data_IF_458342527145
#
_entry.id   IF_458342527145
#
_cell.length_a   1.000
_cell.length_b   1.000
_cell.length_c   1.000
_cell.angle_alpha   90.00
_cell.angle_beta   90.00
_cell.angle_gamma   90.00
#
_symmetry.space_group_name_H-M   'P 1'
#
loop_
_entity.id
_entity.type
_entity.pdbx_description
1 polymer ?
#
# COMPACT_ATOMS: atom_id res chain seq x y z
N UNK A 1 11.26 -16.66 35.86
CA UNK A 1 10.13 -17.28 34.82
C UNK A 1 10.06 -18.03 35.20
N UNK A 2 8.88 -18.64 34.43
CA UNK A 2 8.16 -19.77 34.93
C UNK A 2 7.77 -20.81 35.81
N UNK A 3 7.77 -20.09 37.23
CA UNK A 3 7.46 -20.34 38.30
C UNK A 3 6.12 -20.91 38.81
N UNK A 4 5.16 -21.01 37.82
CA UNK A 4 4.03 -21.22 38.84
C UNK A 4 3.43 -20.35 39.70
N UNK A 5 4.14 -18.73 39.75
CA UNK A 5 3.52 -17.97 40.67
C UNK A 5 2.10 -17.44 40.73
N UNK A 6 1.12 -17.72 41.69
CA UNK A 6 -0.03 -17.09 41.41
C UNK A 6 -0.64 -15.88 42.55
N UNK A 7 0.70 -15.59 42.94
CA UNK A 7 0.21 -13.63 44.08
C UNK A 7 1.46 -13.51 44.53
N UNK A 8 1.23 -12.46 44.18
CA UNK A 8 2.58 -11.47 45.10
C UNK A 8 2.29 -11.03 46.14
N UNK A 9 2.58 -10.24 47.49
CA UNK A 9 2.26 -9.18 47.87
C UNK A 9 3.56 -8.24 48.35
N UNK A 10 3.06 -7.25 49.10
CA UNK A 10 4.57 -6.10 49.48
C UNK A 10 4.72 -6.60 50.41
N UNK A 11 4.86 -7.79 50.50
CA UNK A 11 6.04 -8.55 52.24
C UNK A 11 6.96 -9.56 50.95
N UNK A 12 6.13 -10.04 49.79
CA UNK A 12 6.91 -10.73 49.13
C UNK A 12 8.50 -10.51 48.67
N UNK A 13 8.71 -9.29 48.48
CA UNK A 13 10.28 -8.83 47.94
C UNK A 13 10.74 -7.90 49.27
N UNK A 14 10.21 -7.41 50.46
CA UNK A 14 10.98 -7.01 51.95
C UNK A 14 12.41 -7.96 52.27
N UNK A 15 13.44 -6.83 52.01
CA UNK A 15 14.51 -6.95 52.27
C UNK A 15 14.98 -7.19 51.14
N UNK A 16 14.81 -7.18 49.90
CA UNK A 16 15.82 -7.20 48.69
C UNK A 16 16.12 -5.82 47.91
N UNK A 17 16.73 -5.02 48.82
CA UNK A 17 16.38 -3.68 48.81
C UNK A 17 17.55 -3.36 47.66
N UNK A 18 18.51 -4.18 46.73
CA UNK A 18 19.12 -3.66 45.93
C UNK A 18 19.39 -4.47 44.73
N UNK A 19 17.96 -4.62 44.64
CA UNK A 19 17.32 -5.66 43.29
C UNK A 19 16.93 -4.84 42.08
N UNK A 20 17.65 -4.90 40.74
CA UNK A 20 17.42 -4.03 40.00
C UNK A 20 16.82 -4.47 38.77
N UNK A 21 16.92 -5.66 38.77
CA UNK A 21 16.20 -6.85 37.86
C UNK A 21 15.08 -7.68 38.20
N UNK A 22 14.06 -7.61 38.25
CA UNK A 22 13.19 -8.69 38.26
C UNK A 22 12.11 -9.30 37.31
N UNK A 23 12.23 -10.37 37.35
CA UNK A 23 11.75 -11.23 36.16
C UNK A 23 11.12 -12.32 36.44
N UNK A 24 9.73 -11.62 36.25
CA UNK A 24 8.12 -12.75 36.57
C UNK A 24 7.32 -13.00 35.81
N UNK A 25 8.08 -13.47 34.29
CA UNK A 25 7.41 -13.53 33.37
C UNK A 25 6.78 -14.92 33.58
N UNK A 26 5.88 -15.44 32.46
CA UNK A 26 5.32 -16.67 32.13
C UNK A 26 4.80 -17.06 33.71
N UNK A 27 4.07 -16.89 34.46
CA UNK A 27 3.41 -17.15 35.81
C UNK A 27 2.04 -16.80 35.70
N UNK A 28 1.09 -16.80 36.67
CA UNK A 28 -0.36 -16.78 36.89
C UNK A 28 -0.84 -15.68 38.29
N UNK A 29 0.01 -14.66 37.72
CA UNK A 29 -0.53 -13.65 38.04
C UNK A 29 -1.74 -12.61 37.69
N UNK A 30 -2.70 -12.82 38.78
CA UNK A 30 -4.09 -12.36 37.97
C UNK A 30 -4.52 -10.69 38.43
N UNK A 31 -3.71 -10.11 39.30
CA UNK A 31 -3.73 -9.01 40.02
C UNK A 31 -2.50 -8.53 40.22
N UNK A 32 -2.66 -6.76 40.07
CA UNK A 32 -1.11 -6.66 40.99
C UNK A 32 -1.82 -5.38 41.66
N UNK A 33 -1.53 -5.25 43.28
CA UNK A 33 -2.36 -5.12 44.95
C UNK A 33 -1.23 -3.40 44.87
N UNK A 34 -2.03 -2.66 45.51
CA UNK A 34 -1.44 -1.56 45.96
C UNK A 34 0.41 -2.10 46.75
N UNK A 35 1.32 -1.52 46.05
CA UNK A 35 2.60 -1.01 46.75
C UNK A 35 3.61 -2.47 46.69
N UNK A 36 2.75 -3.86 45.61
CA UNK A 36 3.30 -4.35 45.81
C UNK A 36 4.72 -4.87 45.51
N UNK A 37 5.53 -3.75 44.54
CA UNK A 37 6.78 -3.79 44.58
C UNK A 37 7.55 -2.29 45.53
N UNK A 38 7.05 -1.84 46.62
CA UNK A 38 7.44 -0.87 47.17
C UNK A 38 8.81 -1.23 48.08
N UNK A 39 9.07 -2.71 48.23
CA UNK A 39 10.00 -3.22 49.14
C UNK A 39 11.35 -3.45 48.02
N UNK A 40 11.38 -2.63 46.68
CA UNK A 40 12.67 -3.27 45.82
C UNK A 40 12.88 -2.03 45.31
N UNK A 41 12.77 -0.40 45.79
CA UNK A 41 13.22 0.91 45.17
C UNK A 41 14.31 1.35 44.01
N UNK A 42 14.90 -0.01 44.29
CA UNK A 42 16.13 0.46 43.24
C UNK A 42 16.18 -0.62 41.77
N UNK A 43 14.62 -0.84 41.64
CA UNK A 43 14.38 -1.28 40.43
C UNK A 43 14.21 -0.80 39.30
N UNK A 44 15.14 -1.45 38.22
CA UNK A 44 15.05 -0.76 37.10
C UNK A 44 14.67 -1.43 35.97
N UNK A 45 14.64 -2.74 35.94
CA UNK A 45 13.39 -3.73 34.82
C UNK A 45 12.61 -4.54 35.90
N UNK A 46 10.96 -4.41 35.15
CA UNK A 46 10.50 -5.53 35.47
C UNK A 46 9.99 -6.23 34.58
N UNK A 47 9.83 -7.11 34.56
CA UNK A 47 8.93 -7.89 33.53
C UNK A 47 8.32 -8.98 33.99
N UNK A 48 6.99 -8.54 33.13
CA UNK A 48 5.50 -9.24 34.11
C UNK A 48 5.11 -9.60 33.14
N UNK A 49 4.93 -9.96 31.82
CA UNK A 49 4.75 -10.43 30.83
C UNK A 49 4.24 -11.56 30.84
N UNK A 50 3.76 -12.11 30.06
CA UNK A 50 3.24 -13.70 29.74
C UNK A 50 2.34 -14.25 30.76
N UNK A 51 1.21 -13.44 32.03
CA UNK A 51 0.64 -13.64 33.13
C UNK A 51 -0.73 -13.61 32.92
N UNK A 52 -1.54 -13.15 33.45
CA UNK A 52 -2.89 -13.28 33.59
C UNK A 52 -3.05 -11.76 34.06
N UNK A 53 -2.89 -11.08 34.04
CA UNK A 53 -3.24 -10.05 35.29
C UNK A 53 -3.69 -8.89 34.12
N UNK A 54 -5.43 -8.68 34.53
CA UNK A 54 -6.38 -7.90 34.91
C UNK A 54 -6.91 -6.77 35.37
N UNK A 55 -6.27 -6.73 36.72
CA UNK A 55 -6.53 -5.47 37.18
C UNK A 55 -4.79 -4.82 38.03
N UNK A 56 -4.80 -3.71 37.75
CA UNK A 56 -3.40 -3.47 38.23
C UNK A 56 -4.02 -1.92 39.22
N UNK A 57 -3.85 -2.36 40.16
CA UNK A 57 -3.95 -0.60 41.41
C UNK A 57 -3.38 0.80 41.00
N UNK A 58 -4.39 1.18 40.89
CA UNK A 58 -3.44 2.73 40.77
C UNK A 58 -2.15 3.05 41.62
N UNK A 59 -1.77 2.15 42.40
CA UNK A 59 -0.64 2.19 43.43
C UNK A 59 0.50 1.02 43.12
N UNK A 60 -0.05 0.11 42.23
CA UNK A 60 0.82 -1.05 42.48
C UNK A 60 2.36 -0.65 41.82
N UNK A 61 2.82 0.13 41.17
CA UNK A 61 3.90 0.55 41.32
C UNK A 61 4.73 1.85 41.99
N UNK A 62 3.78 1.79 42.65
CA UNK A 62 4.38 3.33 44.20
C UNK A 62 5.97 2.43 44.46
N UNK A 63 6.64 3.53 44.58
CA UNK A 63 7.89 3.44 45.03
C UNK A 63 9.12 3.09 44.01
N UNK A 64 9.02 2.89 42.95
CA UNK A 64 9.40 2.42 41.44
C UNK A 64 9.82 3.79 40.74
N UNK A 65 10.62 4.66 41.30
CA UNK A 65 11.06 5.97 40.83
C UNK A 65 12.51 5.47 39.82
N UNK A 66 13.07 4.37 40.14
CA UNK A 66 14.21 4.21 38.91
C UNK A 66 13.70 3.10 37.90
N UNK A 67 12.42 2.63 38.01
CA UNK A 67 12.34 2.17 36.98
C UNK A 67 12.31 2.47 35.54
N UNK A 68 12.98 1.75 34.68
CA UNK A 68 13.31 2.17 33.29
C UNK A 68 12.64 1.41 32.06
N UNK A 69 12.45 0.18 32.52
CA UNK A 69 11.73 -0.89 31.62
C UNK A 69 10.80 -2.09 32.32
N UNK A 70 9.76 -1.76 31.57
CA UNK A 70 8.55 -2.19 32.31
C UNK A 70 7.46 -3.32 31.67
N UNK A 71 8.00 -4.72 31.42
CA UNK A 71 6.92 -5.45 30.17
C UNK A 71 5.91 -5.82 30.82
N UNK A 72 4.41 -5.70 29.99
CA UNK A 72 2.84 -6.30 30.74
C UNK A 72 2.82 -6.09 29.98
N UNK A 73 2.86 -7.38 28.61
CA UNK A 73 2.70 -7.62 27.13
C UNK A 73 2.26 -9.49 27.63
N UNK A 74 1.43 -10.04 26.60
CA UNK A 74 0.79 -10.92 27.33
C UNK A 74 0.00 -11.14 27.99
N UNK A 75 -0.91 -10.39 28.62
CA UNK A 75 -1.85 -10.17 29.89
C UNK A 75 -2.81 -10.16 29.36
N UNK A 76 -4.35 -10.09 30.20
CA UNK A 76 -5.41 -9.81 30.12
C UNK A 76 -5.92 -8.27 30.61
N UNK A 77 -5.23 -7.38 30.34
CA UNK A 77 -5.70 -6.35 30.32
C UNK A 77 -6.37 -5.79 29.56
N UNK A 78 -7.54 -4.92 29.90
CA UNK A 78 -8.87 -4.29 28.85
C UNK A 78 -8.49 -3.16 28.73
N UNK A 79 -7.85 -2.22 29.95
CA UNK A 79 -7.53 -0.60 29.34
C UNK A 79 -6.44 -0.37 29.99
N UNK A 80 -5.76 0.85 29.31
CA UNK A 80 -4.40 1.29 29.84
C UNK A 80 -4.49 1.67 31.61
N UNK A 81 -3.56 1.20 32.51
CA UNK A 81 -3.96 1.88 33.65
C UNK A 81 -3.04 2.92 34.40
N UNK A 82 -3.37 4.19 33.33
CA UNK A 82 -2.98 5.16 33.47
C UNK A 82 -2.59 5.71 34.91
N UNK A 83 -2.91 5.79 36.07
CA UNK A 83 -2.86 6.37 37.01
C UNK A 83 -1.64 5.22 37.86
N UNK A 84 -1.85 4.08 37.39
CA UNK A 84 -0.69 3.49 38.01
C UNK A 84 0.56 3.92 37.31
N UNK A 85 1.39 4.54 36.33
CA UNK A 85 2.52 4.60 35.77
C UNK A 85 2.52 6.01 36.14
N UNK A 86 1.86 6.63 36.89
CA UNK A 86 2.20 8.17 37.53
C UNK A 86 3.83 8.26 38.19
N UNK A 87 4.35 7.09 38.94
CA UNK A 87 5.29 7.14 39.71
C UNK A 87 6.72 6.60 38.69
N UNK A 88 6.39 6.36 37.60
CA UNK A 88 7.52 5.87 36.52
C UNK A 88 7.95 6.68 35.64
N UNK A 89 8.51 7.89 36.58
CA UNK A 89 8.50 9.15 35.83
C UNK A 89 10.14 9.34 35.04
N UNK A 90 10.82 8.08 35.07
CA UNK A 90 12.32 8.00 34.03
C UNK A 90 11.85 6.54 33.41
N UNK A 91 10.77 6.03 32.97
CA UNK A 91 10.36 4.81 32.26
C UNK A 91 10.76 5.30 31.07
N UNK A 92 11.02 4.32 30.35
CA UNK A 92 12.30 4.52 28.93
C UNK A 92 11.76 3.45 27.60
N UNK A 93 11.09 2.38 28.18
CA UNK A 93 10.32 1.17 27.55
C UNK A 93 9.35 0.79 28.11
N UNK A 94 8.16 0.35 26.87
CA UNK A 94 6.75 0.26 27.80
C UNK A 94 6.08 -0.66 26.45
N UNK A 95 6.32 -2.29 27.51
CA UNK A 95 5.60 -3.10 26.44
C UNK A 95 4.52 -3.33 26.97
N UNK A 96 3.31 -3.21 26.12
CA UNK A 96 1.49 -3.36 26.29
C UNK A 96 0.86 -4.48 25.42
N UNK A 97 1.76 -4.71 24.63
CA UNK A 97 1.02 -5.87 23.17
C UNK A 97 0.70 -6.85 24.08
N UNK A 98 -0.46 -7.36 22.94
CA UNK A 98 -0.84 -9.06 23.38
C UNK A 98 -1.82 -9.00 24.61
N UNK A 99 -2.16 -7.52 24.57
CA UNK A 99 -3.54 -7.34 25.64
C UNK A 99 -4.75 -6.95 24.52
N UNK A 100 -6.05 -6.58 25.41
CA UNK A 100 -7.10 -6.51 24.98
C UNK A 100 -7.93 -4.89 25.09
N UNK A 101 -6.82 -4.25 24.58
CA UNK A 101 -7.56 -3.01 24.95
C UNK A 101 -8.50 -2.14 23.97
N UNK A 102 -8.89 -2.46 23.19
CA UNK A 102 -9.93 -2.19 22.27
C UNK A 102 -9.57 -0.36 21.74
N UNK A 103 -9.48 -0.12 22.51
CA UNK A 103 -9.23 1.59 22.73
C UNK A 103 -7.64 2.08 23.27
N UNK A 104 -7.07 3.15 23.13
CA UNK A 104 -6.47 3.97 24.38
C UNK A 104 -6.99 5.03 24.77
N UNK A 105 -7.20 5.55 25.81
CA UNK A 105 -7.72 6.48 26.37
C UNK A 105 -7.38 7.64 26.40
N UNK A 106 -8.04 8.87 26.92
CA UNK A 106 -7.06 10.27 26.53
C UNK A 106 -6.10 10.06 27.51
N UNK A 107 -4.64 10.72 27.31
CA UNK A 107 -3.67 11.22 28.11
C UNK A 107 -3.30 9.73 28.94
N UNK A 108 -3.80 8.81 28.56
CA UNK A 108 -3.35 7.54 29.28
C UNK A 108 -1.66 7.12 29.32
N UNK A 109 -0.82 7.68 28.56
CA UNK A 109 0.91 7.91 28.54
C UNK A 109 1.05 9.73 29.37
N UNK A 110 0.50 10.40 29.04
CA UNK A 110 0.65 11.75 29.73
C UNK A 110 1.92 11.78 30.87
N UNK A 111 1.69 10.96 32.07
CA UNK A 111 2.69 11.01 32.86
C UNK A 111 4.16 10.34 32.21
N UNK A 112 4.06 9.69 30.79
CA UNK A 112 5.60 8.99 30.75
C UNK A 112 5.95 9.80 29.44
N UNK A 113 6.31 10.85 30.13
CA UNK A 113 7.26 12.09 29.36
C UNK A 113 8.25 11.74 29.03
N UNK A 114 9.09 10.62 29.37
CA UNK A 114 10.53 10.53 28.89
C UNK A 114 10.88 9.01 28.01
N UNK A 115 9.35 8.62 28.22
CA UNK A 115 9.28 7.21 27.28
C UNK A 115 9.76 7.50 25.92
N UNK A 116 10.59 6.34 25.50
CA UNK A 116 11.28 6.47 24.47
C UNK A 116 10.82 5.23 23.30
N UNK A 117 10.36 4.01 23.60
CA UNK A 117 9.44 3.05 23.06
C UNK A 117 8.49 2.51 24.14
N UNK A 118 7.59 2.03 22.87
CA UNK A 118 6.11 1.83 22.84
C UNK A 118 5.42 0.60 22.27
N UNK A 119 5.54 -0.39 22.89
CA UNK A 119 4.81 -1.75 21.94
C UNK A 119 3.53 -2.04 22.34
N UNK A 120 2.72 -1.73 20.98
CA UNK A 120 0.78 -2.05 21.60
C UNK A 120 0.96 -2.88 20.46
N UNK A 121 1.68 -3.77 20.34
CA UNK A 121 1.44 -4.95 18.99
C UNK A 121 0.29 -6.16 19.68
N UNK A 122 -0.65 -6.24 18.46
CA UNK A 122 -1.18 -6.97 19.21
C UNK A 122 -2.72 -6.95 20.13
N UNK A 123 -3.51 -5.58 19.90
CA UNK A 123 -3.63 -4.92 21.33
C UNK A 123 -4.88 -5.05 20.48
N UNK A 124 -5.76 -5.46 19.61
CA UNK A 124 -6.60 -5.36 19.07
C UNK A 124 -7.38 -4.39 19.20
N UNK A 125 -6.59 -2.96 18.52
CA UNK A 125 -6.85 -1.71 18.15
C UNK A 125 -7.41 -1.85 17.10
N UNK A 126 -8.81 -0.69 17.21
CA UNK A 126 -9.39 -0.65 15.90
C UNK A 126 -9.11 0.80 15.15
N UNK A 127 -9.16 1.83 16.35
CA UNK A 127 -8.78 3.44 15.83
C UNK A 127 -7.69 3.80 17.10
N UNK A 128 -7.19 4.81 16.56
CA UNK A 128 -6.55 5.80 17.77
C UNK A 128 -6.87 7.29 17.38
N UNK A 129 -6.67 7.96 18.54
CA UNK A 129 -6.95 9.11 18.39
C UNK A 129 -5.68 10.51 19.01
N UNK A 130 -6.07 11.59 18.56
CA UNK A 130 -5.03 12.84 18.95
C UNK A 130 -4.61 12.45 20.00
N UNK A 131 -5.60 12.17 20.86
CA UNK A 131 -4.69 12.02 22.27
C UNK A 131 -4.88 10.80 22.74
N UNK A 132 -4.68 9.92 22.42
CA UNK A 132 -4.38 8.73 22.67
C UNK A 132 -2.68 8.19 22.56
N UNK A 133 -1.91 9.52 22.40
CA UNK A 133 -0.39 9.03 22.31
C UNK A 133 0.28 11.27 22.74
N UNK A 134 -0.61 11.63 23.33
CA UNK A 134 0.09 12.86 24.26
C UNK A 134 0.68 12.11 25.55
N UNK A 135 1.84 13.16 25.73
CA UNK A 135 2.56 13.34 26.12
C UNK A 135 4.04 12.44 26.14
N UNK A 136 4.04 11.99 24.61
CA UNK A 136 5.01 11.11 24.12
C UNK A 136 5.65 11.67 23.04
N UNK A 137 6.16 12.75 23.14
CA UNK A 137 6.79 13.59 22.59
C UNK A 137 8.41 12.99 22.42
N UNK A 138 8.98 12.56 23.32
CA UNK A 138 10.11 11.69 23.20
C UNK A 138 10.11 10.53 22.40
N UNK A 139 9.43 10.37 21.77
CA UNK A 139 8.81 8.88 21.33
C UNK A 139 9.28 8.66 20.40
N UNK A 140 10.70 7.40 20.08
CA UNK A 140 11.53 7.46 19.44
C UNK A 140 11.25 6.10 18.32
N UNK A 141 10.70 4.76 19.00
CA UNK A 141 10.02 3.80 18.76
C UNK A 141 8.16 3.54 18.80
N UNK A 142 8.00 2.80 17.58
CA UNK A 142 6.36 2.69 18.25
C UNK A 142 5.63 1.37 17.60
N UNK A 143 5.29 0.41 17.95
CA UNK A 143 4.85 -0.73 17.57
C UNK A 143 3.21 -0.64 17.33
N UNK A 144 2.63 -0.88 16.29
CA UNK A 144 1.24 -0.89 16.19
C UNK A 144 0.76 -1.38 15.47
N UNK A 145 1.96 -2.86 15.71
CA UNK A 145 0.87 -3.87 14.20
C UNK A 145 0.54 -4.89 15.00
N UNK A 146 -0.10 -5.38 14.06
CA UNK A 146 -1.06 -6.63 14.74
C UNK A 146 -2.18 -5.91 15.16
N UNK A 147 -3.22 -5.12 14.50
CA UNK A 147 -4.06 -4.09 15.18
C UNK A 147 -5.08 -4.40 14.26
N UNK A 148 -5.96 -4.10 14.32
CA UNK A 148 -7.14 -3.97 13.43
C UNK A 148 -7.39 -2.64 12.90
N UNK A 149 -6.23 -1.54 12.63
CA UNK A 149 -6.45 -0.40 11.88
C UNK A 149 -6.84 0.02 10.67
N UNK A 150 -7.87 0.14 10.56
CA UNK A 150 -8.57 0.14 8.59
C UNK A 150 -7.70 1.23 7.84
N UNK A 151 -7.23 2.58 8.51
CA UNK A 151 -6.16 3.23 8.24
C UNK A 151 -4.80 3.65 8.93
N UNK A 152 -4.18 4.08 8.23
CA UNK A 152 -3.26 5.05 8.74
C UNK A 152 -3.43 6.35 9.46
N UNK A 153 -2.86 6.32 10.48
CA UNK A 153 -3.29 7.12 11.62
C UNK A 153 -2.64 8.23 11.38
N UNK A 154 -2.62 9.20 10.14
CA UNK A 154 -1.62 9.71 9.71
C UNK A 154 -1.79 11.61 11.04
N UNK A 155 -3.04 11.85 10.75
CA UNK A 155 -3.15 13.17 12.00
C UNK A 155 -3.30 12.93 13.23
N UNK A 156 -3.13 11.80 13.73
CA UNK A 156 -2.76 10.96 14.99
C UNK A 156 -1.92 11.06 15.62
N UNK A 157 -1.03 10.44 14.34
CA UNK A 157 0.79 10.19 14.78
C UNK A 157 1.86 11.04 14.32
N UNK A 158 0.86 12.17 13.94
CA UNK A 158 1.93 13.72 13.75
C UNK A 158 2.20 14.10 14.85
N UNK A 159 2.06 14.40 15.72
CA UNK A 159 2.73 14.97 16.96
C UNK A 159 3.98 14.14 17.82
N UNK A 160 4.04 12.66 17.08
CA UNK A 160 5.38 12.39 17.52
C UNK A 160 6.46 12.32 16.55
N UNK A 161 7.01 13.74 16.66
CA UNK A 161 7.94 14.45 15.62
C UNK A 161 9.36 14.05 16.04
N UNK A 162 9.79 13.11 16.85
CA UNK A 162 10.54 12.57 17.28
C UNK A 162 10.89 11.44 16.43
N UNK A 163 9.77 10.80 16.34
CA UNK A 163 9.79 9.24 16.17
C UNK A 163 10.67 8.77 15.15
N UNK A 164 11.38 7.92 14.80
CA UNK A 164 12.87 6.95 14.15
C UNK A 164 12.10 5.89 14.01
N UNK A 165 11.24 4.77 14.41
CA UNK A 165 10.92 3.76 13.90
C UNK A 165 9.23 3.48 14.58
N UNK A 166 8.57 3.05 13.50
CA UNK A 166 7.35 2.76 13.44
C UNK A 166 6.89 1.31 12.69
N UNK A 167 6.16 0.39 13.65
CA UNK A 167 5.94 -0.49 12.90
C UNK A 167 4.04 -0.45 13.06
N UNK A 168 3.45 -1.08 11.43
CA UNK A 168 1.98 -0.69 11.66
C UNK A 168 1.52 -1.70 10.59
N UNK A 169 2.15 -3.05 10.48
CA UNK A 169 2.15 -3.89 9.62
C UNK A 169 0.98 -4.84 10.07
N UNK A 170 0.30 -5.94 9.59
CA UNK A 170 -0.77 -6.76 10.33
C UNK A 170 -1.75 -6.01 10.19
N UNK A 171 -2.05 -4.77 9.96
CA UNK A 171 -3.41 -4.57 9.85
C UNK A 171 -4.32 -4.04 8.76
N UNK A 172 -5.37 -3.72 8.57
CA UNK A 172 -6.58 -3.69 8.15
C UNK A 172 -6.65 -2.58 7.06
N UNK A 173 -5.97 -1.61 6.88
CA UNK A 173 -5.84 -0.76 5.59
C UNK A 173 -5.64 -1.34 4.41
N UNK A 174 -6.05 -0.55 3.40
CA UNK A 174 -6.13 -1.07 2.00
C UNK A 174 -4.98 -0.37 1.00
N UNK A 175 -4.68 1.09 1.79
CA UNK A 175 -3.83 1.85 0.92
C UNK A 175 -3.15 2.50 1.75
N UNK A 176 -1.61 2.86 1.16
CA UNK A 176 -0.84 3.72 1.95
C UNK A 176 -1.25 5.12 0.74
N UNK A 177 -1.99 6.58 1.96
CA UNK A 177 -1.92 7.52 1.00
C UNK A 177 -1.02 8.49 0.59
N UNK A 178 -1.38 9.36 -0.31
CA UNK A 178 -0.50 10.78 -0.07
C UNK A 178 -0.38 11.43 1.21
N UNK A 179 1.07 11.65 1.06
CA UNK A 179 1.14 11.76 2.83
C UNK A 179 1.12 11.56 4.00
N UNK A 180 0.42 9.74 4.04
CA UNK A 180 0.51 9.09 4.69
C UNK A 180 1.04 8.86 6.57
N UNK A 181 2.27 9.73 6.39
CA UNK A 181 3.23 9.69 7.62
C UNK A 181 3.43 10.98 7.46
N UNK A 182 2.98 12.17 7.25
CA UNK A 182 3.20 13.69 7.71
C UNK A 182 3.21 13.98 9.09
N UNK A 183 4.10 14.80 9.49
CA UNK A 183 4.64 15.42 10.61
C UNK A 183 5.69 14.07 10.96
N UNK A 184 5.82 13.31 10.76
CA UNK A 184 6.98 11.78 11.21
C UNK A 184 8.37 12.60 10.42
N UNK A 185 8.88 13.59 10.78
CA UNK A 185 9.99 14.38 10.20
C UNK A 185 11.41 13.39 10.31
N UNK A 186 11.65 12.87 11.28
CA UNK A 186 12.76 11.49 11.96
C UNK A 186 12.67 10.60 11.71
N UNK A 187 11.26 9.90 11.05
CA UNK A 187 11.14 9.13 10.53
C UNK A 187 12.51 8.07 9.84
N UNK A 188 13.24 6.76 10.27
CA UNK A 188 14.23 6.35 9.68
C UNK A 188 14.19 4.78 9.40
N UNK A 189 12.93 3.92 10.20
CA UNK A 189 12.55 2.69 10.03
C UNK A 189 10.96 2.95 9.72
N UNK A 190 10.87 1.98 8.40
CA UNK A 190 9.14 1.59 8.33
C UNK A 190 8.84 0.50 8.10
N UNK A 191 7.84 -0.38 8.93
CA UNK A 191 7.33 -1.78 8.99
C UNK A 191 6.15 -1.78 8.37
N UNK A 192 5.60 -1.78 7.24
CA UNK A 192 4.43 -2.38 6.77
C UNK A 192 3.82 -3.51 6.48
N UNK A 193 4.48 -4.99 6.98
CA UNK A 193 4.67 -5.80 6.57
C UNK A 193 3.28 -6.69 6.84
N UNK A 194 3.11 -7.60 6.22
CA UNK A 194 1.90 -8.53 6.48
C UNK A 194 0.40 -8.02 6.69
N UNK A 195 -0.04 -6.73 6.15
CA UNK A 195 -0.62 -5.77 5.81
C UNK A 195 -1.60 -6.51 4.72
N UNK A 196 -3.02 -7.98 5.23
CA UNK A 196 -3.17 -8.61 3.90
C UNK A 196 -4.23 -7.75 2.75
N UNK A 197 -5.01 -6.54 3.42
CA UNK A 197 -5.83 -6.08 2.43
C UNK A 197 -5.03 -4.71 1.23
N UNK A 198 -3.58 -4.49 2.16
CA UNK A 198 -2.77 -3.12 1.48
C UNK A 198 -2.38 -4.05 0.18
N UNK A 199 -3.12 -3.53 -0.85
CA UNK A 199 -3.22 -3.37 -2.39
C UNK A 199 -2.83 -2.32 -3.12
N UNK A 200 -2.20 -1.36 -2.78
CA UNK A 200 -1.72 0.35 -3.35
C UNK A 200 -0.99 0.92 -2.20
N UNK A 201 -0.19 1.73 -2.95
CA UNK A 201 0.69 2.43 -2.43
C UNK A 201 0.85 4.43 -3.27
N UNK A 202 0.03 5.13 -2.88
CA UNK A 202 -0.17 6.17 -3.40
C UNK A 202 1.30 7.18 -4.34
N UNK A 203 1.10 7.90 -5.16
CA UNK A 203 2.37 8.56 -5.46
C UNK A 203 2.22 10.07 -3.83
N UNK A 204 3.50 10.19 -3.79
CA UNK A 204 4.18 11.22 -2.51
C UNK A 204 3.77 10.34 -1.45
N UNK A 205 3.24 9.42 -1.08
CA UNK A 205 3.13 8.41 0.36
C UNK A 205 3.96 8.31 1.35
N UNK A 206 5.31 8.79 1.06
CA UNK A 206 6.49 9.11 1.81
C UNK A 206 7.26 10.44 1.55
N UNK A 207 6.45 11.19 0.80
CA UNK A 207 6.89 12.64 0.38
C UNK A 207 7.64 13.50 1.53
N UNK A 208 7.26 13.62 2.98
CA UNK A 208 7.46 14.32 3.86
C UNK A 208 8.41 13.58 4.96
N UNK A 209 8.94 12.31 4.51
CA UNK A 209 9.47 11.45 5.46
C UNK A 209 11.24 11.00 4.76
N UNK A 210 11.89 12.73 4.56
CA UNK A 210 13.01 12.65 4.19
C UNK A 210 14.64 11.89 4.86
N UNK A 211 14.39 11.33 6.40
CA UNK A 211 14.92 10.68 6.77
C UNK A 211 15.10 9.51 6.13
N UNK A 212 14.14 8.32 5.97
CA UNK A 212 13.93 6.93 5.70
C UNK A 212 15.04 6.57 5.09
N UNK A 213 15.62 4.92 6.46
CA UNK A 213 16.59 4.63 5.64
C UNK A 213 16.09 3.04 5.03
N UNK A 214 15.05 2.81 5.95
CA UNK A 214 14.59 1.15 5.58
C UNK A 214 13.28 1.41 5.20
N UNK A 215 12.78 0.50 4.43
CA UNK A 215 10.94 0.57 4.35
C UNK A 215 10.95 -1.23 3.79
N UNK A 216 10.31 -1.89 5.28
CA UNK A 216 10.17 -3.19 4.98
C UNK A 216 8.13 -3.38 4.57
N UNK A 217 8.24 -3.91 3.24
CA UNK A 217 6.94 -3.93 3.21
C UNK A 217 6.64 -5.42 2.55
N UNK A 218 6.90 -6.23 3.27
CA UNK A 218 7.14 -7.76 3.35
C UNK A 218 5.69 -8.60 2.82
N UNK A 219 5.36 -9.57 2.87
CA UNK A 219 4.04 -10.62 2.68
C UNK A 219 2.91 -9.55 2.79
N UNK A 220 2.65 -8.06 2.10
CA UNK A 220 1.66 -7.97 1.62
C UNK A 220 0.87 -8.00 0.54
N UNK A 221 0.38 -9.56 0.70
CA UNK A 221 0.25 -10.43 -0.42
C UNK A 221 -1.27 -9.67 -1.40
N UNK A 222 -2.24 -8.97 -1.42
CA UNK A 222 -2.54 -7.92 -2.25
C UNK A 222 -2.04 -6.78 -2.88
N UNK A 223 -1.03 -6.50 -2.23
CA UNK A 223 -0.18 -5.10 -2.76
C UNK A 223 0.55 -5.38 -4.13
N UNK A 224 -0.14 -4.71 -5.09
CA UNK A 224 -0.34 -4.97 -6.48
C UNK A 224 0.10 -3.58 -7.35
N UNK A 225 -0.13 -2.44 -6.59
CA UNK A 225 0.34 -1.28 -7.17
C UNK A 225 0.93 -0.52 -6.34
N UNK A 226 2.23 0.09 -6.99
CA UNK A 226 3.10 1.06 -6.65
C UNK A 226 2.96 2.29 -7.54
N UNK A 227 2.46 3.04 -7.34
CA UNK A 227 2.46 4.33 -7.89
C UNK A 227 3.79 5.50 -8.22
N UNK A 228 3.82 5.50 -9.41
CA UNK A 228 5.03 6.58 -9.83
C UNK A 228 5.15 7.60 -9.11
N UNK A 229 5.95 7.85 -8.37
CA UNK A 229 6.76 8.93 -7.56
C UNK A 229 6.42 8.36 -5.82
N UNK A 230 5.68 7.28 -5.76
CA UNK A 230 5.57 6.62 -4.25
C UNK A 230 6.34 7.10 -3.29
N UNK A 231 7.91 6.56 -4.08
CA UNK A 231 9.03 6.46 -2.78
C UNK A 231 10.13 7.62 -3.48
N UNK A 232 9.68 8.53 -4.37
CA UNK A 232 10.16 9.76 -4.30
C UNK A 232 10.52 10.91 -3.22
N UNK A 233 11.72 11.48 -3.24
CA UNK A 233 11.88 12.30 -2.21
C UNK A 233 12.59 11.49 -1.50
N UNK A 234 13.37 10.71 -1.42
CA UNK A 234 13.86 9.38 -0.18
C UNK A 234 15.40 9.51 -0.44
N UNK A 235 16.32 10.91 0.29
CA UNK A 235 17.84 10.83 -0.27
C UNK A 235 18.39 9.96 0.37
N UNK A 236 17.99 9.06 1.64
CA UNK A 236 18.57 8.55 2.46
C UNK A 236 18.35 6.96 2.45
N UNK A 237 17.37 6.33 1.77
CA UNK A 237 16.82 5.29 1.71
C UNK A 237 18.13 4.26 1.60
N UNK A 238 18.44 3.47 1.87
CA UNK A 238 19.29 2.39 2.09
C UNK A 238 19.03 0.82 2.00
N UNK A 239 17.61 0.08 2.49
CA UNK A 239 16.81 -1.22 2.29
C UNK A 239 15.52 -0.77 2.43
N UNK A 240 15.00 -1.66 1.09
CA UNK A 240 13.64 -1.95 0.59
C UNK A 240 13.27 -3.03 0.90
N UNK A 241 12.58 -3.76 1.35
CA UNK A 241 12.03 -4.98 1.31
C UNK A 241 10.86 -5.20 0.72
N UNK A 242 10.08 -5.54 -0.36
CA UNK A 242 9.22 -5.66 -1.26
C UNK A 242 8.62 -7.37 -1.29
N UNK A 243 9.27 -8.31 -0.50
CA UNK A 243 9.61 -9.71 -0.59
C UNK A 243 7.92 -9.93 -0.55
N UNK A 244 7.91 -11.08 -1.12
CA UNK A 244 6.58 -11.89 -0.95
C UNK A 244 5.02 -11.14 -1.24
N UNK A 245 4.80 -9.94 -2.42
CA UNK A 245 3.56 -9.30 -2.39
C UNK A 245 3.34 -9.44 -4.01
N UNK A 246 2.23 -8.30 -4.34
CA UNK A 246 1.30 -9.25 -5.93
C UNK A 246 2.04 -8.46 -6.50
N UNK A 247 3.27 -7.94 -6.84
CA UNK A 247 3.56 -6.77 -7.46
C UNK A 247 3.97 -7.73 -9.01
N UNK A 248 3.66 -7.40 -9.97
CA UNK A 248 3.32 -7.38 -11.29
C UNK A 248 4.72 -6.36 -12.24
N UNK A 249 4.47 -5.42 -12.06
CA UNK A 249 5.96 -4.75 -12.79
C UNK A 249 6.18 -3.65 -11.59
N UNK A 250 7.12 -2.68 -11.89
CA UNK A 250 7.73 -1.76 -11.35
C UNK A 250 7.97 -0.26 -12.64
N UNK A 251 7.29 0.64 -12.14
CA UNK A 251 7.29 2.09 -13.29
C UNK A 251 8.96 2.52 -12.96
N UNK A 252 9.69 2.80 -14.04
CA UNK A 252 10.61 4.12 -14.31
C UNK A 252 10.81 5.45 -13.08
N UNK A 253 11.53 5.75 -12.33
CA UNK A 253 11.55 6.88 -11.48
C UNK A 253 10.73 7.08 -9.90
N UNK A 254 10.95 5.29 -9.61
CA UNK A 254 10.44 5.42 -7.82
C UNK A 254 11.32 5.69 -7.50
N UNK A 255 13.28 5.71 -7.64
CA UNK A 255 14.07 6.13 -7.01
C UNK A 255 15.16 6.91 -7.26
N UNK A 256 15.97 7.64 -6.49
CA UNK A 256 17.46 8.08 -6.64
C UNK A 256 18.20 6.75 -5.66
N UNK A 257 18.63 5.88 -6.62
CA UNK A 257 18.77 5.13 -6.09
C UNK A 257 20.84 4.96 -6.12
N UNK A 258 21.30 6.04 -5.65
CA UNK A 258 22.76 6.33 -5.06
C UNK A 258 22.97 5.42 -4.24
N UNK A 259 22.30 5.88 -3.23
CA UNK A 259 22.63 4.97 -1.51
C UNK A 259 22.36 3.98 -1.38
N UNK A 260 21.28 3.53 -2.27
CA UNK A 260 20.38 1.50 -2.37
C UNK A 260 21.28 0.75 -2.07
N UNK A 261 21.43 0.26 -0.73
CA UNK A 261 22.10 -0.95 0.02
C UNK A 261 21.43 -2.27 -0.68
N UNK A 262 19.96 -2.62 -0.52
CA UNK A 262 19.34 -3.31 -0.43
C UNK A 262 18.26 -3.48 -1.28
N UNK A 263 17.41 -3.90 -2.25
CA UNK A 263 16.42 -4.24 -2.79
C UNK A 263 16.05 -5.69 -3.00
N UNK A 264 15.16 -5.83 -2.19
CA UNK A 264 14.51 -7.63 -2.14
C UNK A 264 13.10 -7.33 -3.06
N UNK A 265 13.18 -7.73 -4.01
CA UNK A 265 11.50 -8.18 -4.80
C UNK A 265 11.36 -9.77 -5.13
N UNK A 266 11.91 -10.64 -4.02
CA UNK A 266 11.41 -11.83 -4.02
C UNK A 266 9.91 -12.20 -3.67
N UNK A 267 9.87 -13.12 -4.02
CA UNK A 267 8.75 -13.53 -4.11
C UNK A 267 7.10 -12.93 -4.67
N UNK A 268 7.72 -12.26 -6.22
CA UNK A 268 6.81 -11.51 -6.18
C UNK A 268 6.28 -12.05 -8.27
N UNK A 269 5.11 -12.03 -8.81
CA UNK A 269 4.39 -12.58 -9.83
C UNK A 269 5.07 -11.28 -11.03
N UNK A 270 6.29 -11.28 -11.21
CA UNK A 270 6.91 -10.22 -11.73
C UNK A 270 6.77 -10.51 -13.13
N UNK A 271 6.74 -9.40 -14.50
CA UNK A 271 6.01 -9.37 -15.37
C UNK A 271 7.50 -9.30 -16.45
N UNK A 272 8.48 -9.84 -16.60
CA UNK A 272 9.42 -9.70 -17.19
C UNK A 272 9.41 -9.40 -18.71
N UNK A 273 9.17 -8.11 -19.04
CA UNK A 273 9.16 -7.64 -20.25
C UNK A 273 9.75 -6.31 -20.61
N UNK A 274 9.95 -5.48 -21.70
CA UNK A 274 9.97 -4.40 -22.24
C UNK A 274 10.40 -3.35 -20.94
N UNK A 275 9.15 -3.11 -19.81
CA UNK A 275 8.66 -1.88 -18.72
C UNK A 275 10.30 -2.84 -17.94
N UNK A 276 10.58 -3.72 -17.81
CA UNK A 276 11.57 -3.82 -17.30
C UNK A 276 13.13 -3.94 -17.05
N UNK A 277 13.37 -3.11 -17.88
CA UNK A 277 14.31 -2.76 -18.67
C UNK A 277 15.53 -1.78 -18.04
N UNK A 278 14.59 -1.18 -17.32
CA UNK A 278 15.70 -0.10 -16.30
C UNK A 278 16.11 -1.24 -15.20
N UNK A 279 14.91 -1.67 -14.65
CA UNK A 279 15.47 -2.42 -13.38
C UNK A 279 16.54 -3.59 -13.74
N UNK A 280 16.52 -4.47 -14.86
CA UNK A 280 17.57 -5.03 -15.10
C UNK A 280 18.76 -4.90 -15.24
N UNK A 281 19.15 -3.31 -16.21
CA UNK A 281 20.13 -2.32 -16.62
C UNK A 281 20.24 -2.03 -14.87
N UNK A 282 19.62 -1.34 -13.81
CA UNK A 282 20.46 -1.25 -12.64
C UNK A 282 21.05 -2.63 -12.09
N UNK A 283 20.08 -3.44 -11.87
CA UNK A 283 20.81 -4.70 -11.31
C UNK A 283 22.26 -5.34 -12.03
N UNK A 284 22.21 -5.14 -12.90
CA UNK A 284 23.88 -5.32 -13.98
C UNK A 284 24.55 -4.79 -13.54
N UNK A 285 24.49 -3.42 -13.64
CA UNK A 285 25.71 -2.46 -13.56
C UNK A 285 26.10 -2.73 -11.85
N UNK A 286 25.12 -2.85 -10.52
CA UNK A 286 25.34 -2.89 -9.43
C UNK A 286 26.47 -4.51 -9.37
N UNK A 287 25.64 -5.68 -10.02
CA UNK A 287 26.69 -6.66 -10.09
C UNK A 287 28.08 -6.02 -10.75
N UNK A 288 28.17 -6.13 -11.62
CA UNK A 288 29.66 -5.19 -12.43
C UNK A 288 30.45 -4.83 -11.20
N UNK A 289 29.99 -3.54 -10.17
CA UNK A 289 30.92 -2.71 -8.94
C UNK A 289 31.53 -3.74 -8.09
N UNK A 290 30.48 -4.89 -7.32
CA UNK A 290 30.48 -5.79 -6.16
C UNK A 290 31.85 -6.82 -7.17
N UNK A 291 32.44 -6.67 -8.57
CA UNK A 291 33.22 -7.37 -9.33
C UNK A 291 34.49 -6.53 -10.06
N UNK A 292 34.90 -5.38 -9.00
CA UNK A 292 35.05 -4.66 -9.23
C UNK A 292 36.54 -4.30 -9.07
N UNK A 293 37.60 -5.28 -8.01
CA UNK A 293 38.97 -5.00 -7.86
C UNK A 293 39.78 -5.82 -8.56
N UNK A 294 40.27 -5.69 -9.33
CA UNK A 294 41.66 -6.82 -10.01
C UNK A 294 42.39 -6.14 -11.01
N UNK A 295 42.85 -4.99 -10.81
CA UNK A 295 43.55 -4.81 -12.16
C UNK A 295 45.28 -3.94 -11.21
N UNK A 296 45.68 -4.51 -11.24
CA UNK A 296 47.70 -4.63 -11.01
C UNK A 296 48.23 -3.19 -10.63
N UNK A 297 48.41 -3.07 -9.56
CA UNK A 297 49.43 -2.35 -9.08
C UNK A 297 49.79 -1.89 -7.17
N UNK A 298 50.76 -2.32 -6.44
CA UNK A 298 51.12 -2.02 -5.46
C UNK A 298 50.68 -2.43 -4.08
N UNK A 299 51.29 -2.89 -3.11
CA UNK A 299 50.79 -3.26 -1.60
C UNK A 299 50.72 -1.98 -0.93
N UNK A 300 49.17 -2.08 -0.11
CA UNK A 300 49.36 -1.52 1.33
C UNK A 300 48.91 -2.43 2.27
N UNK A 301 49.69 -2.18 3.57
CA UNK A 301 49.56 -3.61 4.81
C UNK A 301 47.67 -3.74 5.58
N UNK A 302 47.43 -4.72 6.14
CA UNK A 302 46.15 -4.53 6.18
C UNK A 302 45.96 -3.93 8.17
N UNK A 303 44.23 -4.00 8.31
CA UNK A 303 44.33 -4.32 9.44
C UNK A 303 42.77 -3.58 9.34
N UNK A 304 41.07 -3.65 9.59
CA UNK A 304 41.23 -5.35 10.79
C UNK A 304 39.41 -5.30 10.32
N UNK A 305 39.18 -6.59 10.26
CA UNK A 305 37.89 -7.45 11.09
C UNK A 305 36.44 -6.46 10.84
N UNK A 306 36.08 -6.89 9.54
CA UNK A 306 34.38 -6.48 9.59
C UNK A 306 34.20 -7.96 8.66
N UNK A 307 33.25 -8.92 8.90
CA UNK A 307 33.04 -9.81 7.80
C UNK A 307 31.82 -9.13 6.97
N UNK A 308 32.26 -8.30 5.80
CA UNK A 308 31.66 -7.46 4.62
C UNK A 308 31.78 -8.52 3.84
N UNK A 309 31.24 -9.78 3.97
CA UNK A 309 30.67 -10.67 2.28
C UNK A 309 30.03 -9.58 2.09
N UNK A 310 29.82 -8.51 0.49
CA UNK A 310 29.07 -8.03 -0.27
C UNK A 310 28.38 -9.66 -0.72
N UNK A 311 27.87 -10.60 0.02
CA UNK A 311 27.29 -11.93 -0.82
C UNK A 311 25.51 -11.36 -0.99
N UNK A 312 25.47 -11.90 -1.86
CA UNK A 312 24.17 -12.19 -2.62
C UNK A 312 23.35 -10.98 -2.73
N UNK A 313 23.41 -10.26 -3.66
CA UNK A 313 22.06 -9.42 -4.21
C UNK A 313 20.95 -10.66 -4.65
N UNK A 314 20.28 -10.00 -4.12
CA UNK A 314 18.82 -11.63 -4.45
C UNK A 314 18.62 -11.64 -5.45
N UNK A 315 18.52 -12.81 -6.39
CA UNK A 315 18.15 -12.34 -7.65
C UNK A 315 16.74 -12.48 -7.87
N UNK A 316 16.27 -11.48 -8.76
CA UNK A 316 14.83 -10.94 -9.31
C UNK A 316 14.63 -12.05 -10.06
N UNK A 317 13.44 -12.82 -9.47
CA UNK A 317 12.75 -14.05 -10.61
C UNK A 317 12.37 -14.04 -11.59
N UNK A 318 11.56 -13.84 -12.73
CA UNK A 318 10.64 -13.62 -13.16
C UNK A 318 9.83 -14.72 -13.32
N UNK A 319 8.09 -14.24 -13.23
CA UNK A 319 7.25 -15.12 -13.23
C UNK A 319 6.67 -15.57 -14.27
N UNK A 320 6.26 -14.34 -15.36
CA UNK A 320 5.83 -14.51 -16.45
C UNK A 320 6.77 -13.64 -17.56
N UNK A 321 6.43 -13.44 -18.60
CA UNK A 321 5.81 -14.72 -19.33
C UNK A 321 6.24 -15.94 -19.69
N UNK A 322 5.72 -17.47 -19.63
CA UNK A 322 6.40 -18.70 -19.09
C UNK A 322 7.28 -18.90 -20.05
N UNK A 323 7.86 -18.18 -20.84
CA UNK A 323 9.02 -18.63 -21.61
C UNK A 323 10.86 -17.84 -20.84
N UNK A 324 9.81 -16.81 -20.29
CA UNK A 324 11.04 -16.64 -19.17
C UNK A 324 11.36 -16.68 -18.06
N UNK A 325 10.10 -17.96 -17.09
CA UNK A 325 9.50 -18.16 -15.80
C UNK A 325 10.72 -18.78 -14.88
N UNK A 326 10.94 -18.53 -13.94
CA UNK A 326 12.36 -19.03 -12.86
C UNK A 326 13.63 -18.57 -13.53
N UNK A 327 13.60 -17.78 -14.27
CA UNK A 327 15.11 -17.07 -14.97
C UNK A 327 15.57 -15.31 -14.50
N UNK A 328 16.31 -15.62 -13.88
CA UNK A 328 17.34 -14.34 -13.41
C UNK A 328 16.31 -13.07 -14.22
N UNK A 329 16.12 -11.70 -14.14
CA UNK A 329 15.97 -10.84 -14.50
C UNK A 329 17.29 -9.91 -15.00
N UNK A 330 18.34 -9.82 -14.48
CA UNK A 330 19.68 -9.99 -14.49
C UNK A 330 20.41 -10.92 -15.30
N UNK A 331 20.43 -11.80 -16.05
CA UNK A 331 20.99 -12.40 -17.13
C UNK A 331 20.12 -12.28 -18.57
N UNK A 332 19.21 -11.76 -18.34
CA UNK A 332 18.10 -11.58 -20.01
C UNK A 332 18.84 -10.30 -20.44
N UNK A 333 18.29 -11.02 -22.14
CA UNK A 333 18.79 -10.19 -22.89
C UNK A 333 17.91 -8.70 -23.06
N UNK A 334 17.99 -7.94 -23.68
CA UNK A 334 17.08 -6.97 -24.41
C UNK A 334 15.90 -7.56 -25.15
N UNK A 335 16.49 -8.42 -26.21
CA UNK A 335 15.70 -9.04 -27.04
C UNK A 335 15.40 -9.91 -26.65
N UNK A 336 15.17 -10.85 -25.36
CA UNK A 336 14.41 -11.60 -24.88
C UNK A 336 13.63 -11.08 -24.46
N UNK A 337 13.92 -9.55 -23.48
CA UNK A 337 12.35 -8.66 -22.83
C UNK A 337 11.41 -8.41 -23.92
N UNK A 338 11.79 -8.33 -25.29
CA UNK A 338 10.89 -7.98 -26.65
C UNK A 338 11.36 -6.63 -26.18
N UNK A 339 12.28 -5.95 -26.00
CA UNK A 339 13.04 -4.15 -26.11
C UNK A 339 13.37 -4.15 -28.02
N UNK A 340 13.06 -5.46 -28.66
CA UNK A 340 13.59 -4.73 -30.21
C UNK A 340 12.70 -3.59 -30.92
N UNK A 341 13.04 -2.62 -30.76
CA UNK A 341 12.41 -1.45 -31.63
C UNK A 341 12.37 -2.22 -32.79
N UNK A 342 11.08 -2.23 -33.77
CA UNK A 342 10.85 -2.09 -35.14
C UNK A 342 11.31 -1.66 -36.06
N UNK A 343 12.80 -2.16 -36.37
CA UNK A 343 13.91 -1.48 -37.35
C UNK A 343 13.02 -0.39 -38.34
N UNK A 344 12.99 0.84 -37.93
CA UNK A 344 12.41 1.58 -39.21
C UNK A 344 12.79 1.40 -40.93
N UNK A 345 13.84 0.46 -41.24
CA UNK A 345 13.70 -0.21 -42.49
C UNK A 345 12.79 -1.42 -42.98
N UNK A 346 12.61 -2.17 -41.70
CA UNK A 346 11.45 -3.56 -41.38
C UNK A 346 10.08 -2.58 -41.84
N UNK A 347 9.49 -1.27 -41.06
CA UNK A 347 8.38 -0.25 -41.34
C UNK A 347 8.47 0.53 -42.15
N UNK A 348 9.50 0.94 -42.94
CA UNK A 348 9.54 1.24 -44.28
C UNK A 348 9.45 -0.09 -45.41
N UNK A 349 9.94 -0.74 -45.20
CA UNK A 349 9.89 -2.43 -46.43
C UNK A 349 8.43 -2.62 -45.98
N UNK A 350 7.43 -2.67 -45.41
CA UNK A 350 6.27 -2.99 -45.33
C UNK A 350 5.84 -2.15 -45.45
N UNK A 351 5.87 -0.94 -45.38
CA UNK A 351 4.60 0.50 -46.06
C UNK A 351 4.95 0.26 -47.39
N UNK A 352 6.77 0.03 -47.85
CA UNK A 352 6.40 0.14 -49.55
C UNK A 352 5.85 -1.07 -50.22
N UNK A 353 5.93 -2.04 -49.40
CA UNK A 353 5.23 -3.37 -50.08
C UNK A 353 3.17 -2.73 -50.24
N UNK A 354 2.99 -2.68 -48.94
CA UNK A 354 1.70 -2.13 -49.24
C UNK A 354 1.09 -1.24 -49.88
N UNK A 355 1.86 -0.22 -50.31
CA UNK A 355 1.73 1.01 -51.01
C UNK A 355 2.11 0.72 -52.85
N UNK A 356 3.11 -0.26 -52.58
CA UNK A 356 3.54 -0.99 -54.08
C UNK A 356 1.89 -2.22 -54.40
N UNK A 357 1.23 -2.89 -53.84
CA UNK A 357 0.47 -3.62 -53.90
C UNK A 357 -0.89 -3.03 -54.25
N UNK A 358 -1.13 -1.68 -53.32
CA UNK A 358 -2.36 -0.91 -53.60
C UNK A 358 -1.70 -0.39 -54.97
N UNK A 359 -1.13 0.30 -55.73
CA UNK A 359 -0.59 0.58 -56.67
C UNK A 359 -0.53 -0.61 -57.99
N UNK A 360 -0.62 -1.96 -58.04
CA UNK A 360 -0.53 -2.92 -58.89
C UNK A 360 -2.48 -2.85 -58.90
N UNK A 361 -3.31 -2.93 -57.75
CA UNK A 361 -4.24 -3.16 -57.97
C UNK A 361 -4.98 -1.75 -58.39
N UNK A 362 -5.11 -1.21 -58.24
CA UNK A 362 -5.19 0.23 -58.58
C UNK A 362 -5.12 0.48 -60.03
N UNK A 363 -3.93 0.14 -60.87
CA UNK A 363 -3.56 0.00 -62.06
C UNK A 363 -4.36 -1.13 -63.06
N UNK A 364 -4.24 -2.20 -62.33
CA UNK A 364 -5.36 -3.49 -62.74
C UNK A 364 -7.00 -2.90 -62.84
N UNK A 365 -7.43 -2.19 -61.43
CA UNK A 365 -8.54 -1.91 -62.03
C UNK A 365 -8.70 -0.58 -63.17
N UNK A 366 -8.21 -0.24 -63.13
CA UNK A 366 -8.00 1.61 -64.35
C UNK A 366 -7.61 0.37 -65.70
N UNK A 367 -7.07 -0.63 -65.76
CA UNK A 367 -6.83 -1.60 -66.98
C UNK A 367 -8.29 -2.47 -67.36
N UNK A 368 -9.18 -3.12 -66.41
CA UNK A 368 -9.90 -3.80 -66.31
C UNK A 368 -11.22 -2.77 -66.56
N UNK A 369 -11.32 -1.11 -66.25
CA UNK A 369 -12.02 -0.37 -66.65
C UNK A 369 -12.17 0.14 -68.10
N UNK A 370 -10.87 0.26 -68.66
CA UNK A 370 -10.39 0.79 -69.99
C UNK A 370 -10.71 -0.51 -71.00
N UNK A 371 -10.45 -1.80 -70.59
CA UNK A 371 -11.11 -3.15 -71.35
C UNK A 371 -12.40 -3.33 -71.44
N UNK A 372 -13.26 -2.62 -69.80
CA UNK A 372 -15.06 -2.79 -70.04
C UNK A 372 -15.21 -1.32 -71.02
N UNK A 373 -14.70 -0.44 -70.92
CA UNK A 373 -15.51 0.90 -71.29
C UNK A 373 -14.51 0.35 -73.15
N UNK A 374 -13.65 -0.22 -73.39
CA UNK A 374 -13.31 -0.33 -74.96
C UNK A 374 -14.49 -1.39 -75.71
N UNK A 375 -14.79 -2.89 -74.72
CA UNK A 375 -15.61 -3.71 -75.30
C UNK A 375 -17.16 -2.82 -75.40
N UNK A 376 -17.91 -1.90 -74.25
CA UNK A 376 -18.55 -1.09 -74.79
C UNK A 376 -18.62 -0.12 -75.90
N UNK A 377 -17.68 0.24 -76.41
CA UNK A 377 -17.27 0.81 -77.69
C UNK A 377 -17.62 0.06 -78.81
N UNK A 378 -17.06 -1.15 -78.81
CA UNK A 378 -16.78 -2.26 -79.53
C UNK A 378 -18.86 -3.07 -79.46
N UNK A 379 -19.50 -2.98 -78.89
CA UNK A 379 -20.85 -3.51 -78.53
C UNK A 379 -21.31 -2.33 -79.18
N UNK A 380 -21.16 -1.44 -79.01
CA UNK A 380 -22.35 0.30 -79.33
C UNK A 380 -22.07 0.19 -81.18
N UNK A 381 -20.92 -0.86 -81.64
CA UNK A 381 -21.14 -0.92 -83.35
C UNK A 381 -21.65 -1.80 -83.80
N UNK A 382 -22.71 -2.63 -82.94
CA UNK A 382 -23.48 -3.66 -83.85
C UNK A 382 -24.51 -3.61 -82.92
N UNK A 383 -25.65 -2.73 -83.22
CA UNK A 383 -27.09 -3.35 -83.19
C UNK A 383 -27.74 -2.02 -83.07
N UNK A 384 -28.86 -1.79 -84.17
CA UNK A 384 -30.03 -0.77 -83.99
C UNK A 384 -30.59 -1.80 -84.31
N UNK A 385 -32.12 -1.30 -83.76
CA UNK A 385 -33.64 -1.48 -83.91
C UNK A 385 -34.08 -2.70 -83.06
N UNK A 386 -34.60 -2.75 -82.61
CA UNK A 386 -36.67 -2.68 -81.96
C UNK A 386 -36.95 -2.38 -80.98
N UNK A 387 -38.32 -1.64 -81.08
CA UNK A 387 -38.67 -1.50 -79.18
C UNK A 387 -39.25 -2.71 -79.37
N UNK A 388 -39.71 -2.60 -78.08
CA UNK A 388 -41.36 -2.91 -77.54
C UNK A 388 -41.15 -2.92 -75.95
N UNK A 389 -42.28 -2.94 -75.44
CA UNK A 389 -43.40 -3.57 -74.55
C UNK A 389 -42.90 -3.23 -72.51
N UNK A 390 -43.10 -1.85 -72.37
CA UNK A 390 -43.77 -2.13 -70.61
C UNK A 390 -44.95 -3.74 -70.63
N UNK A 391 -44.37 -4.15 -69.61
CA UNK A 391 -45.61 -4.72 -68.62
C UNK A 391 -44.51 -6.23 -67.01
N UNK A 392 -44.85 -5.87 -66.00
CA UNK A 392 -45.49 -6.11 -65.01
C UNK A 392 -44.62 -7.92 -64.83
N UNK A 393 -44.27 -8.02 -63.78
CA UNK A 393 -44.82 -9.07 -62.65
C UNK A 393 -43.60 -9.79 -61.95
N UNK A 394 -43.10 -9.73 -61.25
CA UNK A 394 -43.72 -10.05 -59.49
C UNK A 394 -42.88 -11.28 -59.24
N UNK A 395 -42.64 -11.09 -57.85
CA UNK A 395 -42.19 -12.33 -56.31
C UNK A 395 -40.82 -12.43 -56.17
N UNK A 396 -40.44 -11.94 -54.94
CA UNK A 396 -39.72 -12.85 -53.67
C UNK A 396 -38.28 -13.38 -53.21
N UNK A 397 -38.07 -12.64 -52.25
CA UNK A 397 -37.64 -12.78 -51.32
C UNK A 397 -36.81 -12.06 -50.73
N UNK A 398 -37.50 -11.09 -49.70
CA UNK A 398 -37.21 -11.53 -47.68
C UNK A 398 -35.82 -11.11 -47.47
N UNK A 399 -36.71 -10.09 -47.08
CA UNK A 399 -35.92 -8.85 -45.30
C UNK A 399 -34.14 -9.97 -44.76
N UNK A 400 -33.42 -8.94 -44.00
CA UNK A 400 -33.25 -7.68 -42.92
C UNK A 400 -32.48 -7.02 -43.26
N UNK A 401 -32.76 -5.66 -43.04
CA UNK A 401 -31.89 -4.40 -42.22
C UNK A 401 -32.93 -3.68 -41.89
N UNK A 402 -33.18 -3.74 -40.43
CA UNK A 402 -33.67 -2.98 -39.20
C UNK A 402 -32.60 -1.63 -39.09
N UNK A 403 -32.82 -0.71 -39.30
CA UNK A 403 -32.11 1.07 -39.30
C UNK A 403 -33.00 2.16 -39.12
N UNK A 404 -33.52 2.82 -38.18
CA UNK A 404 -34.31 4.06 -37.91
C UNK A 404 -34.79 4.34 -38.87
N UNK A 405 -36.42 4.89 -38.62
CA UNK A 405 -36.63 5.85 -38.04
C UNK A 405 -38.01 5.97 -37.57
N UNK A 406 -38.19 7.03 -36.46
CA UNK A 406 -39.79 7.44 -35.86
C UNK A 406 -40.53 8.14 -37.00
N UNK A 407 -41.94 8.32 -36.82
CA UNK A 407 -42.47 9.25 -37.06
C UNK A 407 -44.09 9.14 -36.28
N UNK A 408 -44.60 9.76 -35.47
CA UNK A 408 -45.76 10.52 -34.82
C UNK A 408 -46.33 11.63 -34.98
N UNK A 409 -47.08 12.15 -35.90
CA UNK A 409 -47.25 13.54 -35.96
C UNK A 409 -48.70 14.55 -34.87
N UNK A 410 -49.19 15.58 -35.69
CA UNK A 410 -48.91 16.65 -36.27
C UNK A 410 -49.00 17.76 -35.49
N UNK A 411 -48.29 19.01 -35.31
CA UNK A 411 -48.92 20.32 -36.22
C UNK A 411 -49.88 21.44 -34.77
N UNK A 412 -50.19 22.67 -34.97
CA UNK A 412 -49.15 23.88 -35.80
C UNK A 412 -48.89 24.85 -34.78
N UNK A 413 -48.33 25.74 -34.91
CA UNK A 413 -48.49 27.15 -36.03
C UNK A 413 -47.51 28.30 -35.72
N UNK A 414 -47.33 28.99 -37.16
CA UNK A 414 -47.14 30.14 -37.31
C UNK A 414 -46.50 30.90 -36.95
N UNK A 415 -45.88 31.65 -38.51
CA UNK A 415 -45.05 32.95 -38.91
C UNK A 415 -43.91 33.62 -37.59
N UNK A 416 -43.24 34.41 -39.27
CA UNK A 416 -42.29 35.48 -38.56
C UNK A 416 -40.81 35.22 -38.50
N UNK A 417 -40.05 35.78 -39.31
CA UNK A 417 -38.46 35.94 -39.66
C UNK A 417 -38.19 37.37 -39.11
N UNK A 418 -37.26 37.80 -39.54
CA UNK A 418 -35.95 37.41 -38.93
C UNK A 418 -34.56 38.88 -38.34
N UNK A 419 -33.77 38.41 -37.72
CA UNK A 419 -32.65 38.92 -37.15
C UNK A 419 -32.71 40.03 -36.62
N UNK A 420 -30.82 39.99 -35.98
CA UNK A 420 -30.34 41.76 -35.64
C UNK A 420 -30.73 41.49 -34.03
N UNK A 421 -29.19 41.07 -33.44
CA UNK A 421 -28.29 42.53 -32.79
C UNK A 421 -28.96 42.77 -31.26
N UNK A 422 -27.91 42.33 -30.63
CA UNK A 422 -27.32 43.46 -29.20
C UNK A 422 -27.40 43.38 -28.30
N UNK A 423 -26.91 43.41 -27.13
CA UNK A 423 -27.18 44.39 -25.90
C UNK A 423 -26.98 43.64 -25.08
N UNK A 424 -26.29 43.94 -23.55
CA UNK A 424 -26.37 44.12 -22.57
C UNK A 424 -27.35 44.23 -21.83
N UNK A 425 -27.22 43.05 -20.51
CA UNK A 425 -27.45 44.32 -18.91
C UNK A 425 -28.52 43.62 -18.10
N UNK A 426 -27.84 42.83 -17.14
CA UNK A 426 -27.85 42.81 -15.68
C UNK A 426 -29.57 41.90 -15.20
N UNK A 427 -29.10 41.62 -14.07
CA UNK A 427 -29.99 41.02 -12.78
C UNK A 427 -31.60 41.89 -12.93
N UNK A 428 -32.54 41.65 -11.68
CA UNK A 428 -31.94 40.54 -10.56
C UNK A 428 -33.40 39.54 -10.53
N UNK A 429 -34.06 38.87 -9.17
CA UNK A 429 -34.57 38.78 -8.62
C UNK A 429 -36.24 38.00 -9.20
N UNK A 430 -36.55 36.83 -8.65
CA UNK A 430 -36.90 36.90 -6.85
C UNK A 430 -38.33 35.98 -7.09
N UNK A 431 -38.15 34.85 -5.86
CA UNK A 431 -38.66 34.38 -5.08
C UNK A 431 -40.33 33.33 -5.45
N UNK A 432 -40.02 32.92 -4.25
CA UNK A 432 -40.75 31.85 -3.41
C UNK A 432 -41.24 30.56 -3.80
N UNK A 433 -41.10 29.51 -2.85
CA UNK A 433 -41.75 28.88 -1.85
C UNK A 433 -42.99 28.58 -1.85
N UNK A 434 -42.73 27.56 -1.90
CA UNK A 434 -43.67 26.56 -0.28
C UNK A 434 -43.13 24.98 -0.51
N UNK A 435 -42.65 24.37 0.61
CA UNK A 435 -42.30 23.84 1.61
C UNK A 435 -43.62 22.90 2.23
N UNK A 436 -43.57 21.92 2.96
CA UNK A 436 -44.01 20.85 4.17
C UNK A 436 -44.52 19.90 3.51
N UNK A 437 -45.15 18.71 4.38
CA UNK A 437 -44.04 18.07 5.45
C UNK A 437 -44.10 16.17 5.44
N UNK A 438 -43.66 15.98 6.63
CA UNK A 438 -43.14 15.03 6.79
C UNK A 438 -44.68 13.98 7.52
N UNK A 439 -44.81 13.02 7.19
CA UNK A 439 -45.04 11.49 8.62
C UNK A 439 -44.54 9.97 8.31
N UNK A 440 -43.57 9.52 8.83
CA UNK A 440 -43.57 8.48 9.94
C UNK A 440 -44.30 7.23 10.01
N UNK A 441 -43.95 6.26 10.02
CA UNK A 441 -44.48 4.47 11.37
C UNK A 441 -43.45 3.94 11.60
N UNK A 442 -43.73 2.81 12.50
CA UNK A 442 -42.63 2.00 12.86
C UNK A 442 -42.87 0.29 12.56
N UNK A 443 -42.51 -0.78 13.44
CA UNK A 443 -42.61 -1.76 13.64
C UNK A 443 -42.48 -3.15 13.30
N UNK A 444 -41.63 -3.94 13.40
CA UNK A 444 -41.73 -4.96 14.24
C UNK A 444 -40.81 -6.41 13.62
N UNK A 445 -40.64 -7.24 14.90
CA UNK A 445 -39.26 -8.20 14.81
C UNK A 445 -39.33 -9.65 14.59
N UNK A 446 -38.78 -10.37 14.47
CA UNK A 446 -38.68 -11.75 15.10
C UNK A 446 -37.56 -12.39 15.05
N UNK A 447 -36.79 -13.31 15.53
CA UNK A 447 -35.76 -13.75 16.05
C UNK A 447 -35.76 -15.54 16.16
N UNK A 448 -34.58 -16.04 16.67
CA UNK A 448 -33.81 -16.99 17.53
C UNK A 448 -33.13 -18.28 15.67
N UNK A 449 -31.88 -18.80 15.95
CA UNK A 449 -31.32 -19.63 17.25
C UNK A 449 -30.14 -20.05 16.74
N UNK A 450 -29.11 -20.07 18.33
CA UNK A 450 -28.10 -20.95 18.49
C UNK A 450 -28.13 -22.16 18.39
N UNK A 451 -26.74 -22.68 18.14
CA UNK A 451 -26.21 -24.02 18.11
C UNK A 451 -25.11 -23.81 18.87
N UNK A 452 -25.00 -25.17 20.14
CA UNK A 452 -23.61 -25.21 20.57
C UNK A 452 -23.08 -26.90 20.38
N UNK A 453 -21.51 -26.84 20.31
CA UNK A 453 -21.55 -28.08 20.40
C UNK A 453 -19.86 -28.04 21.27
N UNK A 454 -19.83 -28.66 22.58
CA UNK A 454 -19.29 -29.37 23.44
C UNK A 454 -19.01 -31.03 23.20
N UNK A 455 -17.55 -31.07 23.39
CA UNK A 455 -16.88 -31.95 23.17
C UNK A 455 -16.83 -33.40 21.98
N UNK A 456 -15.57 -33.37 21.59
CA UNK A 456 -14.59 -34.23 21.14
C UNK A 456 -13.22 -33.34 21.01
#
# INVERSE_FOLDING_TARGET
NHNKVGSVTNKTFVGLVSLTVLNLRGNFLDELTEGVFAGIPKLEELNLGQNRIAKIDPKAFTGLANLKVLYLDDNTISTVPSPAFTPLRVLAELYLGLNSFSSIPKESFAALSGLSRLDLKGAALQNVTRDSFRGLEQLRSLDLSDNRLNRIPTGELAPLDRLEELALGQNDFESVPAGAFAGLGQLRRLDISGSLKLHRIESGAFATNTNLEEITLASNKALSEIQEGALSGLPHLRRIVLRDNALTTLTDGLFTWNELIELDLSENPLLCDCQMLWLRNLLVSRNGNASGVGQEGLPVSAAASSPSSVAGQIPVICAAPDRLREQALQSLSPELLGCTHPDHRQQAIICAVLVGVAALLTTLALVIYKCRRWIQKMVKGSWGSNGIGRKEREYQKTFSEEDYSARGHPHPVGVGGPGGGGGLGIHPTTLNNYQINNHHHHHHSHGIRHIPVTEL
#
